data_IF_910118698843
#
_entry.id   IF_910118698843
#
_cell.length_a   1.000
_cell.length_b   1.000
_cell.length_c   1.000
_cell.angle_alpha   90.00
_cell.angle_beta   90.00
_cell.angle_gamma   90.00
#
_symmetry.space_group_name_H-M   'P 1'
#
loop_
_entity.id
_entity.type
_entity.pdbx_description
1 polymer ?
#
# COMPACT_ATOMS: atom_id res chain seq x y z
N UNK A 1 12.76 -28.35 -24.01
CA UNK A 1 12.07 -27.19 -24.22
C UNK A 1 10.46 -27.20 -23.70
N UNK A 2 9.56 -28.51 -23.95
CA UNK A 2 8.30 -28.39 -23.23
C UNK A 2 8.52 -28.22 -21.70
N UNK A 3 9.54 -28.25 -21.27
CA UNK A 3 9.23 -28.41 -19.44
C UNK A 3 9.88 -27.03 -19.33
N UNK A 4 10.79 -26.13 -20.00
CA UNK A 4 10.73 -25.12 -19.97
C UNK A 4 9.68 -23.71 -20.44
N UNK A 5 8.80 -24.40 -21.41
CA UNK A 5 7.30 -23.45 -21.66
C UNK A 5 6.53 -23.89 -20.37
N UNK A 6 6.12 -24.72 -19.83
CA UNK A 6 5.60 -25.09 -18.96
C UNK A 6 6.02 -24.39 -17.78
N UNK A 7 7.21 -24.20 -17.35
CA UNK A 7 7.80 -23.35 -16.23
C UNK A 7 7.79 -22.07 -16.25
N UNK A 8 8.04 -21.83 -17.36
CA UNK A 8 7.96 -20.12 -17.93
C UNK A 8 6.31 -19.83 -17.96
N UNK A 9 5.35 -20.26 -18.62
CA UNK A 9 3.71 -20.29 -18.22
C UNK A 9 3.15 -20.52 -16.65
N UNK A 10 3.97 -21.13 -15.83
CA UNK A 10 3.33 -21.68 -14.37
C UNK A 10 4.14 -19.96 -13.86
N UNK A 11 5.33 -19.60 -14.24
CA UNK A 11 6.02 -18.45 -13.46
C UNK A 11 5.13 -17.43 -13.77
N UNK A 12 4.72 -16.87 -14.81
CA UNK A 12 4.03 -16.01 -15.68
C UNK A 12 2.02 -15.61 -14.72
N UNK A 13 2.18 -17.50 -14.94
CA UNK A 13 0.78 -16.90 -14.44
C UNK A 13 0.46 -16.52 -12.86
N UNK A 14 1.17 -17.60 -12.28
CA UNK A 14 1.53 -17.06 -10.70
C UNK A 14 1.94 -15.45 -10.00
N UNK A 15 2.97 -14.80 -11.10
CA UNK A 15 3.36 -13.64 -11.12
C UNK A 15 2.15 -12.83 -11.45
N UNK A 16 1.27 -12.97 -12.50
CA UNK A 16 0.49 -11.70 -12.87
C UNK A 16 -0.54 -12.11 -11.39
N UNK A 17 -1.07 -13.02 -11.20
CA UNK A 17 -2.14 -13.61 -9.72
C UNK A 17 -1.57 -12.37 -9.11
N UNK A 18 -0.03 -12.42 -8.57
CA UNK A 18 0.41 -11.51 -7.34
C UNK A 18 0.28 -10.21 -7.89
N UNK A 19 0.68 -10.06 -8.98
CA UNK A 19 0.61 -8.50 -9.74
C UNK A 19 -0.60 -7.66 -9.46
N UNK A 20 -1.95 -9.27 -9.37
CA UNK A 20 -3.17 -8.27 -9.67
C UNK A 20 -3.47 -7.05 -8.30
N UNK A 21 -3.16 -7.97 -6.75
CA UNK A 21 -3.35 -6.70 -5.94
C UNK A 21 -2.82 -5.81 -5.88
N UNK A 22 -1.62 -5.70 -6.69
CA UNK A 22 -1.03 -4.32 -6.63
C UNK A 22 -1.70 -2.88 -7.75
N UNK A 23 -2.15 -3.47 -9.03
CA UNK A 23 -3.04 -3.14 -9.43
C UNK A 23 -4.40 -2.95 -9.21
N UNK A 24 -4.93 -3.51 -8.50
CA UNK A 24 -6.36 -3.32 -8.11
C UNK A 24 -6.26 -2.16 -6.48
N UNK A 25 -5.29 -2.61 -5.85
CA UNK A 25 -4.59 -1.18 -4.98
C UNK A 25 -5.05 0.03 -4.79
N UNK A 26 -4.58 0.76 -5.72
CA UNK A 26 -4.96 1.75 -6.08
C UNK A 26 -6.64 2.81 -5.58
N UNK A 27 -7.42 1.28 -5.94
CA UNK A 27 -8.70 1.51 -5.79
C UNK A 27 -9.40 1.11 -5.07
N UNK A 28 -8.97 -0.14 -4.12
CA UNK A 28 -9.69 -0.77 -3.93
C UNK A 28 -9.48 -1.37 -2.68
N UNK A 29 -8.16 -1.06 -2.45
CA UNK A 29 -7.58 -1.62 -1.49
C UNK A 29 -6.53 -2.98 -1.36
N UNK A 30 -6.36 -3.18 -0.29
CA UNK A 30 -5.42 -4.59 -0.31
C UNK A 30 -5.69 -5.74 1.07
N UNK A 31 -7.07 -5.38 0.97
CA UNK A 31 -7.96 -6.04 2.37
C UNK A 31 -7.98 -7.64 1.58
N UNK A 32 -8.95 -8.30 2.66
CA UNK A 32 -8.94 -9.59 2.44
C UNK A 32 -9.94 -10.14 1.29
N UNK A 33 -10.86 -9.08 1.08
CA UNK A 33 -11.94 -9.15 0.21
C UNK A 33 -11.32 -9.04 -1.04
N UNK A 34 -10.48 -8.10 -1.41
CA UNK A 34 -9.66 -7.80 -2.56
C UNK A 34 -8.69 -9.47 -2.98
N UNK A 35 -8.13 -9.95 -1.90
CA UNK A 35 -7.53 -11.19 -2.42
C UNK A 35 -8.47 -12.07 -2.26
N UNK A 36 -10.01 -12.81 -1.90
CA UNK A 36 -10.68 -13.32 -1.82
C UNK A 36 -10.85 -13.16 -3.60
N UNK A 37 -11.61 -11.94 -4.25
CA UNK A 37 -11.91 -11.87 -5.41
C UNK A 37 -10.95 -12.40 -6.66
N UNK A 38 -9.29 -11.71 -6.19
CA UNK A 38 -8.28 -12.16 -7.01
C UNK A 38 -8.51 -13.48 -6.99
N UNK A 39 -7.76 -14.33 -6.16
CA UNK A 39 -7.43 -15.88 -5.78
C UNK A 39 -8.99 -16.57 -6.98
N UNK A 40 -10.40 -15.79 -6.60
CA UNK A 40 -11.49 -16.75 -6.99
C UNK A 40 -11.64 -16.99 -8.72
N UNK A 41 -10.74 -15.22 -9.24
CA UNK A 41 -11.30 -15.05 -10.49
C UNK A 41 -9.96 -16.12 -11.29
N UNK A 42 -8.77 -16.14 -10.56
CA UNK A 42 -8.04 -17.10 -11.28
C UNK A 42 -8.33 -17.98 -11.07
N UNK A 43 -8.88 -18.93 -9.95
CA UNK A 43 -9.05 -20.41 -10.09
C UNK A 43 -10.27 -20.64 -11.09
N UNK A 44 -11.28 -19.93 -11.19
CA UNK A 44 -12.22 -20.38 -12.09
C UNK A 44 -11.69 -20.38 -13.32
N UNK A 45 -10.51 -18.74 -13.18
CA UNK A 45 -9.88 -18.95 -14.77
C UNK A 45 -9.31 -19.96 -15.51
N UNK A 46 -8.52 -20.51 -14.30
CA UNK A 46 -7.73 -21.95 -14.41
C UNK A 46 -8.53 -22.76 -15.14
N UNK A 47 -9.77 -23.64 -14.10
CA UNK A 47 -10.63 -24.19 -14.47
C UNK A 47 -10.86 -24.53 -15.38
N UNK A 48 -11.56 -23.14 -15.65
CA UNK A 48 -11.87 -23.23 -17.35
C UNK A 48 -11.27 -23.42 -18.70
N UNK A 49 -9.55 -22.64 -18.27
CA UNK A 49 -8.49 -23.23 -18.99
C UNK A 49 -8.08 -24.83 -19.40
N UNK A 50 -8.08 -25.11 -18.37
CA UNK A 50 -7.83 -26.65 -18.07
C UNK A 50 -8.83 -27.28 -19.06
N UNK A 51 -10.23 -27.21 -18.70
CA UNK A 51 -10.82 -27.91 -19.67
C UNK A 51 -10.74 -27.41 -20.96
N UNK A 52 -10.81 -26.16 -21.46
CA UNK A 52 -10.56 -26.08 -22.99
C UNK A 52 -9.24 -26.48 -23.43
N UNK A 53 -8.18 -26.58 -22.48
CA UNK A 53 -6.66 -26.87 -22.77
C UNK A 53 -7.03 -28.37 -22.92
N UNK A 54 -7.24 -29.35 -22.30
CA UNK A 54 -7.42 -30.41 -22.21
C UNK A 54 -8.57 -30.74 -23.42
N UNK A 55 -9.25 -30.38 -24.28
CA UNK A 55 -10.42 -30.78 -24.69
C UNK A 55 -9.55 -30.81 -26.27
N UNK A 56 -8.69 -29.14 -26.45
CA UNK A 56 -7.89 -28.93 -27.65
C UNK A 56 -6.66 -29.93 -27.62
N UNK A 57 -5.95 -30.66 -26.73
CA UNK A 57 -4.70 -31.31 -26.49
C UNK A 57 -5.20 -33.10 -27.44
N UNK A 58 -6.49 -33.09 -27.57
CA UNK A 58 -6.97 -34.05 -27.90
C UNK A 58 -7.38 -33.93 -29.44
N UNK A 59 -7.26 -32.90 -30.46
CA UNK A 59 -7.65 -32.45 -31.25
C UNK A 59 -6.42 -33.05 -32.37
N UNK A 60 -6.48 -33.41 -33.65
CA UNK A 60 -5.41 -33.16 -34.42
C UNK A 60 -4.67 -31.40 -34.71
N UNK A 61 -3.43 -31.34 -34.41
CA UNK A 61 -3.09 -30.03 -33.93
C UNK A 61 -2.92 -29.46 -33.08
N UNK A 62 -2.95 -30.23 -32.21
CA UNK A 62 -2.47 -29.60 -30.15
C UNK A 62 -1.29 -28.71 -30.42
N UNK A 63 -0.69 -28.92 -31.05
CA UNK A 63 0.47 -28.17 -31.16
C UNK A 63 0.57 -26.36 -31.87
N UNK A 64 -0.66 -26.40 -32.64
CA UNK A 64 -1.54 -25.08 -32.76
C UNK A 64 -2.25 -24.99 -31.96
N UNK A 65 -3.09 -25.45 -31.23
CA UNK A 65 -3.76 -24.79 -30.42
C UNK A 65 -2.75 -24.33 -28.95
N UNK A 66 -1.82 -24.77 -28.65
CA UNK A 66 -0.90 -24.15 -27.25
C UNK A 66 -0.21 -23.40 -28.15
N UNK A 67 0.16 -23.00 -29.46
CA UNK A 67 0.57 -21.82 -29.84
C UNK A 67 -0.90 -20.79 -29.53
N UNK A 68 -1.97 -20.58 -30.19
CA UNK A 68 -2.85 -20.00 -30.04
C UNK A 68 -3.08 -19.34 -28.79
N UNK A 69 -3.20 -20.28 -27.56
CA UNK A 69 -2.82 -19.91 -26.30
C UNK A 69 -2.26 -19.29 -25.49
N UNK A 70 -0.65 -19.71 -26.43
CA UNK A 70 0.73 -18.51 -25.63
C UNK A 70 0.64 -17.36 -26.56
N UNK A 71 -0.33 -16.85 -27.51
CA UNK A 71 -0.09 -16.02 -28.17
C UNK A 71 -1.47 -14.94 -27.93
N UNK A 72 -2.43 -15.55 -27.30
CA UNK A 72 -3.45 -14.68 -26.85
C UNK A 72 -3.04 -14.59 -25.48
N UNK A 73 -2.32 -15.76 -24.51
CA UNK A 73 -1.96 -15.07 -23.14
C UNK A 73 -1.25 -13.85 -22.88
N UNK A 74 -0.28 -14.13 -24.36
CA UNK A 74 1.25 -12.47 -24.28
C UNK A 74 -0.24 -11.29 -24.39
N UNK A 75 -0.75 -11.54 -25.06
CA UNK A 75 -1.71 -10.43 -25.99
C UNK A 75 -2.27 -9.79 -25.05
N UNK A 76 -3.92 -10.65 -24.41
CA UNK A 76 -4.23 -10.32 -23.05
C UNK A 76 -3.40 -9.69 -21.86
N UNK A 77 -2.58 -10.59 -21.33
CA UNK A 77 -1.41 -9.40 -20.14
C UNK A 77 -1.00 -8.53 -20.60
N UNK A 78 -0.74 -8.20 -21.87
CA UNK A 78 -0.26 -6.64 -22.28
C UNK A 78 -1.63 -5.70 -22.22
N UNK A 79 -3.02 -6.35 -22.40
CA UNK A 79 -3.78 -5.55 -22.37
C UNK A 79 -4.57 -5.18 -21.03
N UNK A 80 -4.26 -6.27 -20.29
CA UNK A 80 -4.41 -5.90 -18.73
C UNK A 80 -3.98 -4.46 -18.66
N UNK A 81 -3.20 -3.77 -18.62
CA UNK A 81 -2.54 -2.65 -18.38
C UNK A 81 -3.41 -1.17 -18.73
N UNK A 82 -2.97 -0.80 -20.11
CA UNK A 82 -3.80 0.18 -20.24
C UNK A 82 -5.54 -0.34 -20.26
N UNK A 83 -6.04 -1.41 -20.13
CA UNK A 83 -7.32 -1.56 -19.77
C UNK A 83 -8.03 -1.47 -18.18
N UNK A 84 -6.54 -1.79 -17.55
CA UNK A 84 -6.76 -0.90 -15.91
C UNK A 84 -6.90 0.11 -16.13
N UNK A 85 -6.04 0.98 -16.54
CA UNK A 85 -6.17 2.25 -16.56
C UNK A 85 -7.06 3.14 -17.17
N UNK A 86 -8.09 2.18 -17.80
CA UNK A 86 -9.73 2.69 -18.32
C UNK A 86 -10.63 2.87 -17.45
N UNK A 87 -10.50 1.27 -16.63
CA UNK A 87 -11.75 0.81 -16.34
C UNK A 87 -11.70 0.63 -14.55
N UNK A 88 -10.55 0.88 -14.16
CA UNK A 88 -10.64 1.20 -12.43
C UNK A 88 -11.58 2.60 -11.93
N UNK A 89 -10.70 3.53 -12.68
CA UNK A 89 -11.55 5.25 -12.11
C UNK A 89 -12.92 5.11 -11.90
N UNK A 90 -13.20 4.19 -13.53
CA UNK A 90 -14.48 4.22 -13.37
C UNK A 90 -15.61 3.30 -12.57
N UNK A 91 -15.19 2.25 -12.18
CA UNK A 91 -15.85 1.57 -11.04
C UNK A 91 -15.42 1.88 -9.68
N UNK A 92 -14.33 2.37 -9.47
CA UNK A 92 -13.86 3.08 -8.17
C UNK A 92 -15.10 3.90 -6.84
N UNK A 93 -16.04 4.45 -7.65
CA UNK A 93 -16.55 5.49 -7.17
C UNK A 93 -17.43 4.85 -5.65
N UNK A 94 -18.07 3.30 -5.72
CA UNK A 94 -18.46 2.81 -4.76
C UNK A 94 -17.55 1.30 -5.17
N UNK A 95 -16.93 1.44 -3.63
CA UNK A 95 -16.06 0.33 -3.52
C UNK A 95 -17.09 -0.45 -2.58
N UNK A 96 -17.51 -1.52 -3.70
CA UNK A 96 -18.21 -3.13 -3.38
C UNK A 96 -17.63 -4.53 -3.44
N UNK A 97 -18.21 -5.58 -2.83
CA UNK A 97 -17.45 -6.97 -3.43
C UNK A 97 -17.95 -7.20 -5.34
N UNK A 98 -18.76 -6.60 -5.61
CA UNK A 98 -19.43 -6.54 -6.58
C UNK A 98 -18.87 -5.85 -7.64
N UNK A 99 -18.30 -4.51 -7.28
CA UNK A 99 -17.46 -3.79 -7.88
C UNK A 99 -16.03 -4.41 -8.41
N UNK A 100 -15.28 -5.05 -6.88
CA UNK A 100 -14.40 -5.54 -7.04
C UNK A 100 -14.22 -6.79 -7.72
N UNK A 101 -15.11 -7.53 -7.41
CA UNK A 101 -14.97 -8.97 -8.54
C UNK A 101 -15.53 -8.56 -10.09
N UNK A 102 -16.08 -7.57 -10.56
CA UNK A 102 -16.57 -7.38 -11.43
C UNK A 102 -15.30 -6.72 -12.31
N UNK A 103 -14.41 -5.83 -11.66
CA UNK A 103 -13.05 -5.22 -12.21
C UNK A 103 -12.05 -6.75 -12.41
N UNK A 104 -12.27 -7.01 -11.10
CA UNK A 104 -11.18 -8.33 -11.39
C UNK A 104 -11.19 -9.51 -12.44
N UNK A 105 -13.04 -9.76 -12.49
CA UNK A 105 -13.03 -10.53 -13.65
C UNK A 105 -12.31 -9.66 -15.30
N UNK A 106 -13.11 -8.58 -15.67
CA UNK A 106 -12.69 -7.84 -16.72
C UNK A 106 -10.99 -8.05 -17.20
N UNK A 107 -10.17 -7.83 -16.20
CA UNK A 107 -8.77 -7.35 -16.07
C UNK A 107 -8.22 -8.98 -16.22
N UNK A 108 -8.58 -10.08 -15.41
CA UNK A 108 -7.67 -10.98 -15.39
C UNK A 108 -8.70 -12.31 -15.67
N UNK A 109 -9.74 -12.45 -15.60
CA UNK A 109 -10.25 -13.64 -16.20
C UNK A 109 -9.72 -14.19 -17.64
N UNK A 110 -9.57 -13.44 -18.30
CA UNK A 110 -9.34 -14.12 -19.77
C UNK A 110 -7.35 -14.16 -19.88
N UNK A 111 -7.17 -13.44 -19.35
CA UNK A 111 -6.00 -14.14 -19.27
C UNK A 111 -5.40 -15.24 -18.48
N UNK A 112 -6.02 -15.30 -17.57
CA UNK A 112 -5.93 -16.43 -16.93
C UNK A 112 -6.53 -17.92 -17.19
N UNK A 113 -7.27 -17.65 -17.97
CA UNK A 113 -8.27 -18.76 -19.10
C UNK A 113 -6.72 -19.23 -20.34
N UNK A 114 -6.36 -18.25 -20.84
CA UNK A 114 -5.30 -18.21 -22.08
C UNK A 114 -4.14 -19.28 -21.50
N UNK A 115 -3.71 -18.45 -20.43
CA UNK A 115 -2.19 -19.04 -19.75
C UNK A 115 -2.75 -20.58 -19.56
N UNK A 116 -3.24 -20.47 -18.71
CA UNK A 116 -3.72 -22.26 -18.17
C UNK A 116 -4.53 -23.03 -18.98
N UNK A 117 -5.12 -22.33 -20.06
CA UNK A 117 -5.02 -23.50 -21.34
C UNK A 117 -3.82 -24.27 -22.07
N UNK A 118 -2.92 -23.46 -22.39
CA UNK A 118 -1.72 -24.34 -22.37
C UNK A 118 -1.05 -25.20 -22.15
N UNK A 119 -1.20 -25.46 -21.01
CA UNK A 119 -0.72 -26.41 -20.03
C UNK A 119 -0.71 -28.26 -20.18
N UNK A 120 -2.43 -28.30 -20.34
CA UNK A 120 -2.80 -29.66 -20.84
C UNK A 120 -1.96 -30.01 -21.85
N UNK A 121 -1.83 -29.00 -22.95
CA UNK A 121 -1.57 -29.39 -24.45
C UNK A 121 0.31 -29.73 -23.94
N UNK A 122 0.53 -28.79 -23.57
CA UNK A 122 2.43 -28.78 -23.30
C UNK A 122 2.63 -30.10 -22.64
N UNK A 123 1.57 -30.55 -21.26
CA UNK A 123 2.03 -32.13 -20.77
C UNK A 123 1.65 -33.13 -21.85
N UNK A 124 0.84 -32.98 -22.40
CA UNK A 124 0.52 -33.93 -23.68
C UNK A 124 1.69 -34.49 -24.48
N UNK A 125 1.80 -33.07 -25.49
CA UNK A 125 2.77 -32.96 -25.74
C UNK A 125 4.60 -33.97 -25.05
N UNK A 126 4.93 -33.22 -23.65
CA UNK A 126 6.14 -33.70 -22.93
C UNK A 126 5.89 -35.37 -22.85
N UNK A 127 4.34 -35.70 -22.18
CA UNK A 127 4.54 -37.27 -21.66
C UNK A 127 4.00 -38.21 -23.30
N UNK A 128 4.08 -38.09 -23.93
CA UNK A 128 3.58 -39.00 -25.70
C UNK A 128 2.59 -39.77 -25.35
N UNK A 129 2.69 -40.99 -25.82
CA UNK A 129 1.55 -41.88 -26.01
C UNK A 129 1.55 -42.90 -24.91
N UNK A 130 2.65 -42.64 -24.50
CA UNK A 130 2.77 -44.20 -23.60
C UNK A 130 2.85 -43.04 -21.82
N UNK A 131 1.57 -43.32 -21.50
CA UNK A 131 1.34 -42.95 -20.27
C UNK A 131 2.74 -43.54 -18.69
N UNK A 132 3.10 -43.07 -18.43
CA UNK A 132 4.38 -43.17 -17.79
C UNK A 132 4.14 -42.18 -16.11
N UNK A 133 3.41 -42.80 -15.20
CA UNK A 133 3.35 -42.11 -14.11
C UNK A 133 4.51 -40.69 -13.66
N UNK A 134 5.67 -41.26 -13.91
CA UNK A 134 7.16 -40.61 -13.40
C UNK A 134 7.49 -39.52 -14.49
N UNK A 135 6.49 -39.46 -15.59
CA UNK A 135 6.99 -38.29 -16.76
C UNK A 135 5.77 -37.53 -16.03
N UNK A 136 4.21 -37.95 -15.67
CA UNK A 136 3.16 -37.31 -15.44
C UNK A 136 3.80 -36.59 -13.51
N UNK A 137 4.66 -37.58 -13.25
CA UNK A 137 5.32 -36.37 -11.79
C UNK A 137 5.68 -35.13 -12.00
N UNK A 138 7.00 -35.56 -12.99
CA UNK A 138 8.35 -34.36 -13.24
C UNK A 138 7.75 -33.23 -13.74
N UNK A 139 6.33 -33.33 -15.11
CA UNK A 139 6.07 -32.20 -15.49
C UNK A 139 5.06 -31.41 -14.44
N UNK A 140 4.57 -32.22 -13.35
CA UNK A 140 3.94 -31.65 -12.31
C UNK A 140 4.57 -30.76 -11.48
N UNK A 141 5.84 -31.34 -10.97
CA UNK A 141 6.69 -30.96 -10.29
C UNK A 141 7.63 -29.25 -11.13
N UNK A 142 7.38 -29.60 -12.28
CA UNK A 142 8.37 -28.57 -12.66
C UNK A 142 7.40 -27.34 -12.85
N UNK A 143 5.31 -27.64 -12.97
CA UNK A 143 4.85 -26.43 -13.00
C UNK A 143 4.60 -26.08 -11.72
N UNK A 144 4.95 -26.76 -10.32
CA UNK A 144 4.55 -26.31 -9.29
C UNK A 144 5.64 -25.31 -8.81
N UNK A 145 7.15 -25.67 -9.52
CA UNK A 145 8.52 -25.16 -9.11
C UNK A 145 8.28 -23.69 -9.88
N UNK A 146 7.55 -23.35 -10.94
CA UNK A 146 7.49 -22.47 -11.94
C UNK A 146 6.61 -21.71 -11.25
N UNK A 147 5.77 -22.03 -11.06
CA UNK A 147 4.35 -21.33 -9.71
C UNK A 147 5.37 -20.52 -8.70
N UNK A 148 5.76 -21.94 -7.91
CA UNK A 148 6.69 -21.39 -6.86
C UNK A 148 7.45 -19.62 -6.62
N UNK A 149 8.48 -20.03 -8.30
CA UNK A 149 9.55 -18.94 -8.30
C UNK A 149 8.64 -17.75 -9.24
N UNK A 150 7.39 -18.42 -9.86
CA UNK A 150 6.59 -17.04 -10.13
C UNK A 150 5.80 -15.91 -9.08
N UNK A 151 5.54 -16.44 -8.09
CA UNK A 151 4.95 -16.01 -6.73
C UNK A 151 6.37 -15.19 -6.07
N UNK A 152 7.23 -16.00 -5.82
CA UNK A 152 8.78 -15.56 -4.91
C UNK A 152 9.75 -14.44 -5.78
N UNK A 153 9.87 -14.48 -6.84
CA UNK A 153 10.62 -13.48 -7.21
C UNK A 153 9.41 -12.27 -8.21
N UNK A 154 8.36 -12.39 -8.10
CA UNK A 154 7.19 -11.29 -8.42
C UNK A 154 6.90 -10.63 -7.14
N UNK A 155 7.24 -11.00 -5.97
CA UNK A 155 6.69 -10.74 -4.79
C UNK A 155 8.00 -9.68 -4.45
N UNK A 156 8.69 -10.42 -4.26
CA UNK A 156 10.11 -9.58 -3.16
C UNK A 156 11.46 -9.36 -4.60
N UNK A 157 11.35 -9.53 -5.28
CA UNK A 157 11.85 -8.66 -6.27
C UNK A 157 11.41 -7.87 -7.08
N UNK A 158 10.89 -8.46 -8.13
CA UNK A 158 10.39 -7.76 -9.19
C UNK A 158 9.18 -6.23 -8.58
N UNK A 159 8.31 -6.94 -7.85
CA UNK A 159 7.82 -5.67 -7.30
C UNK A 159 8.49 -4.48 -6.60
N UNK A 160 8.96 -4.34 -5.37
CA UNK A 160 10.00 -3.69 -5.03
C UNK A 160 10.55 -2.79 -5.72
N UNK A 161 11.35 -3.62 -6.89
CA UNK A 161 12.22 -2.90 -7.80
C UNK A 161 11.92 -2.21 -9.44
N UNK A 162 10.83 -2.60 -9.61
CA UNK A 162 10.31 -2.76 -10.98
C UNK A 162 8.85 -1.88 -10.82
N UNK A 163 8.72 -0.48 -12.19
CA UNK A 163 7.39 -0.01 -12.10
C UNK A 163 6.30 -1.49 -12.56
N UNK A 164 4.87 -1.50 -12.11
CA UNK A 164 4.29 -2.59 -12.54
C UNK A 164 3.95 -2.87 -13.78
N UNK A 165 4.16 -1.63 -14.59
CA UNK A 165 4.02 -1.73 -16.34
C UNK A 165 5.31 -2.76 -16.95
N UNK A 166 6.45 -2.55 -16.03
CA UNK A 166 7.82 -3.17 -17.14
C UNK A 166 7.26 -4.34 -16.30
N UNK A 167 6.60 -4.80 -15.36
CA UNK A 167 6.51 -6.65 -15.41
C UNK A 167 5.26 -6.99 -16.08
N UNK A 168 4.10 -6.28 -16.10
CA UNK A 168 3.35 -6.62 -16.98
C UNK A 168 4.20 -6.97 -18.34
N UNK A 169 5.04 -6.25 -19.28
CA UNK A 169 5.76 -6.09 -20.22
C UNK A 169 6.54 -7.79 -19.89
N UNK A 170 7.49 -7.53 -19.19
CA UNK A 170 7.96 -8.74 -19.13
C UNK A 170 7.82 -10.20 -19.28
N UNK A 171 5.98 -10.23 -18.03
CA UNK A 171 5.45 -11.45 -18.18
C UNK A 171 5.05 -11.68 -20.28
N UNK A 172 4.08 -10.70 -20.99
CA UNK A 172 4.09 -10.92 -22.01
C UNK A 172 4.78 -11.32 -22.63
N UNK A 173 6.41 -10.87 -22.45
CA UNK A 173 7.52 -11.17 -23.31
C UNK A 173 7.63 -12.47 -22.97
N UNK A 174 7.67 -13.11 -21.97
CA UNK A 174 7.84 -14.58 -21.63
C UNK A 174 6.66 -15.41 -22.32
N UNK A 175 5.58 -14.96 -22.56
CA UNK A 175 4.40 -16.18 -23.15
C UNK A 175 4.90 -15.59 -25.16
N UNK A 176 4.97 -14.94 -25.01
CA UNK A 176 5.94 -14.10 -26.36
C UNK A 176 6.88 -14.88 -26.97
N UNK A 177 8.19 -15.24 -26.41
CA UNK A 177 9.38 -16.22 -26.52
C UNK A 177 8.87 -17.63 -26.43
N UNK A 178 7.37 -18.01 -25.18
CA UNK A 178 7.31 -19.73 -25.36
C UNK A 178 6.71 -20.05 -26.42
N UNK A 179 5.55 -18.90 -27.20
CA UNK A 179 4.93 -19.12 -28.46
C UNK A 179 6.41 -19.12 -29.81
N UNK A 180 7.14 -18.30 -29.37
CA UNK A 180 8.35 -18.11 -30.62
C UNK A 180 9.14 -19.52 -30.85
N UNK A 181 9.69 -19.48 -29.64
CA UNK A 181 10.12 -21.36 -28.92
C UNK A 181 9.94 -22.35 -29.97
N UNK A 182 8.64 -22.34 -30.53
CA UNK A 182 7.60 -23.52 -30.90
C UNK A 182 7.32 -22.90 -32.65
N UNK A 183 8.16 -21.91 -33.18
CA UNK A 183 8.62 -21.79 -34.56
C UNK A 183 10.25 -20.97 -34.36
N UNK A 184 10.50 -21.43 -35.64
CA UNK A 184 11.88 -21.25 -36.42
C UNK A 184 11.18 -20.29 -37.70
N UNK A 185 10.96 -19.12 -37.71
CA UNK A 185 10.84 -18.11 -38.93
C UNK A 185 10.73 -16.80 -38.15
N UNK A 186 12.28 -15.83 -38.83
CA UNK A 186 12.46 -14.43 -38.41
C UNK A 186 11.60 -13.46 -38.82
N UNK A 187 10.51 -13.96 -39.90
CA UNK A 187 9.88 -12.67 -40.00
C UNK A 187 8.80 -11.78 -39.59
N UNK A 188 8.58 -12.92 -38.25
CA UNK A 188 7.35 -12.79 -37.40
C UNK A 188 7.87 -11.86 -36.13
N UNK A 189 9.53 -11.87 -35.93
CA UNK A 189 9.84 -10.50 -35.39
C UNK A 189 9.60 -8.94 -35.60
N UNK A 190 8.85 -8.95 -37.06
CA UNK A 190 8.42 -7.60 -36.95
C UNK A 190 6.90 -7.53 -36.43
N UNK A 191 6.14 -8.53 -36.74
CA UNK A 191 4.98 -8.22 -36.21
C UNK A 191 5.11 -7.94 -34.53
N UNK A 192 6.06 -8.40 -33.84
CA UNK A 192 6.13 -8.36 -32.44
C UNK A 192 6.31 -6.84 -31.94
N UNK A 193 7.04 -6.15 -32.93
CA UNK A 193 7.55 -4.55 -33.04
C UNK A 193 5.82 -3.80 -33.18
N UNK A 194 4.75 -4.17 -33.88
CA UNK A 194 3.46 -3.78 -33.98
C UNK A 194 2.56 -3.85 -32.88
N UNK A 195 2.53 -5.04 -32.33
CA UNK A 195 1.65 -5.95 -31.41
C UNK A 195 1.86 -5.21 -30.03
N UNK A 196 3.45 -4.35 -30.04
CA UNK A 196 3.42 -3.57 -28.71
C UNK A 196 3.14 -2.00 -28.68
N UNK A 197 3.02 -2.09 -29.83
CA UNK A 197 2.90 -0.16 -29.82
C UNK A 197 1.51 0.30 -28.61
N UNK A 198 0.60 -0.50 -28.34
CA UNK A 198 0.22 -0.17 -27.38
C UNK A 198 0.32 0.07 -25.59
N UNK A 199 1.65 -0.06 -25.87
CA UNK A 199 2.77 0.37 -24.81
C UNK A 199 2.84 2.14 -24.59
N UNK A 200 2.78 2.62 -25.48
CA UNK A 200 2.75 4.20 -25.70
C UNK A 200 1.63 4.56 -24.49
N UNK A 201 2.02 4.69 -23.35
CA UNK A 201 1.36 5.66 -21.94
C UNK A 201 0.34 6.33 -22.58
N UNK A 202 -1.17 5.59 -22.75
CA UNK A 202 -2.53 6.49 -23.32
C UNK A 202 -2.73 7.02 -22.24
N UNK A 203 -2.39 7.91 -21.46
CA UNK A 203 -3.02 8.77 -20.59
C UNK A 203 -2.29 8.67 -19.20
N UNK A 204 -2.14 9.50 -18.65
CA UNK A 204 -1.45 9.23 -17.42
C UNK A 204 -2.97 8.82 -16.20
N UNK A 205 -1.70 7.79 -15.28
CA UNK A 205 -3.10 7.20 -14.23
C UNK A 205 -3.57 8.41 -13.23
N UNK A 206 -4.86 7.84 -12.94
CA UNK A 206 -5.43 9.05 -11.84
C UNK A 206 -5.61 8.25 -10.80
N UNK A 207 -5.84 9.20 -10.21
CA UNK A 207 -6.59 8.11 -8.46
C UNK A 207 -7.42 9.75 -7.72
N UNK A 208 -8.94 9.13 -8.30
CA UNK A 208 -9.99 10.03 -8.00
C UNK A 208 -9.45 10.88 -9.61
N UNK A 209 -9.84 12.45 -9.45
CA UNK A 209 -9.86 13.27 -10.20
C UNK A 209 -8.23 13.93 -10.64
N UNK A 210 -7.30 13.26 -9.84
CA UNK A 210 -5.88 13.64 -9.70
C UNK A 210 -4.92 13.30 -10.18
N UNK A 211 -4.30 13.66 -11.46
CA UNK A 211 -3.12 12.58 -11.97
C UNK A 211 -2.20 12.34 -10.88
N UNK A 212 -1.51 10.70 -11.55
CA UNK A 212 -0.68 10.44 -10.10
C UNK A 212 0.45 10.65 -10.72
N UNK A 213 1.73 11.33 -10.34
CA UNK A 213 2.90 11.78 -10.57
C UNK A 213 3.68 10.92 -10.53
N UNK A 214 4.00 10.03 -9.66
CA UNK A 214 4.42 8.59 -8.89
C UNK A 214 4.03 7.75 -8.00
N UNK A 215 4.42 6.30 -8.60
CA UNK A 215 3.82 5.65 -7.63
C UNK A 215 5.07 4.46 -7.13
N UNK A 216 5.07 4.26 -5.57
CA UNK A 216 5.89 3.13 -5.45
C UNK A 216 4.95 2.14 -4.20
N UNK A 217 5.27 1.37 -4.81
CA UNK A 217 4.84 -0.10 -4.07
C UNK A 217 5.83 -0.82 -2.68
N UNK A 218 5.47 -0.44 -1.77
CA UNK A 218 6.32 -1.02 -0.57
C UNK A 218 6.45 -2.75 0.00
N UNK A 219 6.55 -2.75 1.40
CA UNK A 219 6.27 -3.98 1.75
C UNK A 219 4.95 -3.74 3.29
N UNK A 220 5.26 -2.24 3.18
CA UNK A 220 4.26 -1.54 4.16
C UNK A 220 2.82 -1.17 3.84
N UNK A 221 3.05 -0.29 2.39
CA UNK A 221 2.02 0.28 1.86
C UNK A 221 2.11 0.67 0.08
N UNK A 222 1.48 0.68 -0.56
CA UNK A 222 1.27 1.70 -1.75
C UNK A 222 1.49 3.03 -1.25
N UNK A 223 2.68 3.74 -1.94
CA UNK A 223 2.17 5.25 -2.05
C UNK A 223 2.45 6.17 -3.35
N UNK A 224 1.41 6.62 -3.39
CA UNK A 224 0.69 7.58 -4.74
C UNK A 224 1.59 9.12 -4.54
N UNK A 225 1.89 9.31 -5.37
CA UNK A 225 2.30 10.98 -5.27
C UNK A 225 1.30 11.78 -6.33
N UNK A 226 -0.03 12.46 -6.13
CA UNK A 226 -0.51 12.68 -6.97
C UNK A 226 -0.35 14.32 -6.77
N UNK A 227 -0.82 15.04 -8.23
CA UNK A 227 -0.74 16.23 -8.53
C UNK A 227 -2.27 17.21 -8.44
N UNK A 228 -2.70 18.34 -7.87
CA UNK A 228 -4.56 18.85 -8.03
C UNK A 228 -3.85 20.17 -8.09
N UNK A 229 -4.98 20.75 -9.29
CA UNK A 229 -5.13 22.44 -9.17
C UNK A 229 -6.04 22.77 -8.14
N UNK A 230 -6.86 22.12 -7.24
CA UNK A 230 -8.04 22.47 -6.69
C UNK A 230 -7.39 21.97 -4.99
N UNK A 231 -7.74 22.35 -3.96
CA UNK A 231 -8.01 22.10 -2.68
C UNK A 231 -8.91 22.49 -1.81
N UNK A 232 -10.34 21.98 -1.39
CA UNK A 232 -11.00 22.48 -0.24
C UNK A 232 -11.48 23.70 -1.33
N UNK A 233 -12.14 23.49 -2.30
CA UNK A 233 -12.22 24.78 -3.04
C UNK A 233 -11.71 25.92 -3.38
N UNK A 234 -10.53 25.91 -3.46
CA UNK A 234 -8.77 26.83 -3.53
C UNK A 234 -8.22 26.65 -4.65
N UNK A 235 -8.09 27.29 -5.56
CA UNK A 235 -7.16 27.07 -6.63
C UNK A 235 -5.70 27.02 -6.25
N UNK A 236 -4.76 26.36 -6.56
CA UNK A 236 -3.62 26.09 -6.67
C UNK A 236 -2.97 25.16 -7.35
N UNK A 237 -1.54 25.09 -7.06
CA UNK A 237 -1.13 23.60 -7.36
C UNK A 237 -0.22 23.05 -6.44
N UNK A 238 -1.05 21.87 -5.95
CA UNK A 238 -1.31 21.12 -5.05
C UNK A 238 -0.09 19.68 -4.99
N UNK A 239 0.62 19.53 -4.71
CA UNK A 239 1.26 18.00 -4.28
C UNK A 239 0.84 16.90 -2.86
N UNK A 240 0.33 16.04 -3.26
CA UNK A 240 -0.43 15.29 -1.85
C UNK A 240 0.79 14.03 -2.34
N UNK A 241 0.95 13.53 -1.02
CA UNK A 241 1.04 11.97 -0.51
C UNK A 241 0.07 10.71 0.02
N UNK A 242 0.01 10.10 -0.38
CA UNK A 242 -1.47 9.60 -0.28
C UNK A 242 -0.59 8.00 -0.11
N UNK A 243 -1.22 7.26 0.96
CA UNK A 243 -1.02 5.50 1.25
C UNK A 243 -2.36 5.14 1.25
N UNK A 244 -2.12 4.13 0.11
CA UNK A 244 -3.42 3.11 -0.20
C UNK A 244 -4.23 3.95 -1.09
N UNK A 245 -5.64 3.61 -0.67
CA UNK A 245 -6.48 3.90 -1.60
C UNK A 245 -7.29 5.70 -1.26
N UNK A 246 -7.12 6.33 0.25
CA UNK A 246 -7.46 7.31 0.09
C UNK A 246 -6.77 7.98 1.74
N UNK A 247 -5.71 7.49 2.30
CA UNK A 247 -4.80 8.39 3.23
C UNK A 247 -4.37 9.31 2.87
N UNK A 248 -4.19 10.77 2.90
CA UNK A 248 -4.02 12.05 2.68
C UNK A 248 -2.71 11.80 4.20
N UNK A 249 -1.69 11.47 3.75
CA UNK A 249 -0.18 11.58 4.58
C UNK A 249 0.93 13.06 4.58
N UNK A 250 0.57 13.80 3.40
CA UNK A 250 0.56 14.89 3.52
C UNK A 250 -0.06 15.80 2.17
N UNK A 251 0.28 17.64 2.42
CA UNK A 251 -0.29 18.10 1.51
C UNK A 251 0.97 19.09 1.25
N UNK A 252 1.16 20.13 0.25
CA UNK A 252 1.94 21.23 0.21
C UNK A 252 1.01 22.36 -1.02
N UNK A 253 1.71 23.26 -1.01
CA UNK A 253 0.92 23.84 -2.35
C UNK A 253 2.33 24.39 -2.28
N UNK A 254 2.79 23.93 -3.97
CA UNK A 254 3.55 24.84 -4.72
C UNK A 254 3.96 26.07 -4.67
N UNK A 255 2.97 26.88 -5.01
CA UNK A 255 2.97 28.61 -4.93
C UNK A 255 3.36 29.05 -3.69
N UNK A 256 2.86 28.08 -2.34
CA UNK A 256 3.63 28.65 -0.98
C UNK A 256 3.52 27.84 -0.40
N UNK A 257 4.92 27.17 0.00
CA UNK A 257 5.36 25.62 0.44
C UNK A 257 5.11 26.08 2.76
N UNK A 258 5.27 27.48 2.26
CA UNK A 258 5.02 27.79 3.76
C UNK A 258 3.64 27.78 4.74
N UNK A 259 2.55 27.62 3.71
CA UNK A 259 1.22 27.46 3.68
C UNK A 259 1.00 25.79 4.42
N UNK A 260 1.11 25.49 5.66
CA UNK A 260 0.44 24.18 6.42
C UNK A 260 -0.79 24.28 5.77
N UNK A 261 -1.40 22.94 5.22
CA UNK A 261 -2.86 22.86 4.74
C UNK A 261 -3.32 22.00 5.49
N UNK A 262 -3.03 20.77 6.15
CA UNK A 262 -3.35 19.77 7.13
C UNK A 262 -3.78 20.92 8.67
N UNK A 263 -4.72 20.95 8.97
CA UNK A 263 -4.70 21.61 10.43
C UNK A 263 -4.82 21.08 12.02
N UNK A 264 -4.33 19.63 11.92
CA UNK A 264 -3.66 18.69 13.10
C UNK A 264 -2.18 19.40 12.77
N UNK A 265 -1.51 19.50 11.61
CA UNK A 265 -0.23 19.90 11.81
C UNK A 265 -0.28 21.51 12.42
N UNK A 266 -0.97 22.26 11.87
CA UNK A 266 -0.97 23.51 12.85
C UNK A 266 -1.23 23.69 14.12
N UNK A 267 -2.26 22.79 14.33
CA UNK A 267 -2.77 22.48 15.84
C UNK A 267 -1.79 22.19 16.34
N UNK A 268 -0.69 20.97 16.21
CA UNK A 268 0.49 20.67 16.79
C UNK A 268 1.57 21.46 17.23
N UNK A 269 1.76 22.41 15.68
CA UNK A 269 2.99 23.55 16.15
C UNK A 269 2.62 24.62 17.12
N UNK A 270 0.94 24.88 17.34
CA UNK A 270 0.48 25.54 17.81
C UNK A 270 0.61 25.32 19.33
N UNK A 271 0.46 24.19 19.76
CA UNK A 271 0.69 23.52 20.78
C UNK A 271 2.02 23.40 21.28
N UNK A 272 3.26 23.20 20.23
CA UNK A 272 4.01 23.05 20.70
C UNK A 272 4.95 24.48 21.35
N UNK A 273 4.62 25.13 20.57
CA UNK A 273 4.45 26.37 20.84
C UNK A 273 4.01 27.06 22.43
N UNK A 274 2.71 26.69 22.50
CA UNK A 274 2.47 27.30 23.84
C UNK A 274 2.57 26.12 24.77
N UNK A 275 2.41 24.72 24.71
CA UNK A 275 2.74 23.91 26.48
C UNK A 275 4.14 23.67 26.28
N UNK A 276 4.97 23.65 25.35
CA UNK A 276 6.47 23.25 25.33
C UNK A 276 7.43 24.38 24.49
N UNK A 277 6.99 25.46 24.43
CA UNK A 277 8.14 26.40 24.01
C UNK A 277 9.50 26.15 24.02
N UNK A 278 10.19 25.49 25.57
CA UNK A 278 11.85 25.03 25.63
C UNK A 278 11.47 24.36 25.12
N UNK A 279 10.63 23.41 24.34
CA UNK A 279 11.22 22.32 23.73
C UNK A 279 12.41 21.85 22.99
N UNK A 280 13.55 21.30 23.02
CA UNK A 280 14.44 21.44 22.41
C UNK A 280 14.67 20.22 21.77
N UNK A 281 14.91 19.43 22.16
CA UNK A 281 14.99 17.21 21.73
C UNK A 281 13.46 17.09 21.65
N UNK A 282 13.26 16.85 20.26
CA UNK A 282 11.91 16.06 20.39
C UNK A 282 12.34 14.83 19.52
N UNK A 283 11.55 13.54 20.19
CA UNK A 283 11.24 12.25 19.06
C UNK A 283 9.76 12.39 18.29
N UNK A 284 10.31 11.85 16.82
CA UNK A 284 8.86 11.65 16.19
C UNK A 284 8.95 10.39 15.96
N UNK A 285 7.88 9.78 15.90
CA UNK A 285 7.41 8.18 15.30
C UNK A 285 6.37 8.37 14.23
N UNK A 286 6.49 8.14 12.92
CA UNK A 286 6.16 8.75 11.84
C UNK A 286 6.47 9.89 11.09
N UNK A 287 7.47 9.65 10.09
CA UNK A 287 7.67 11.02 8.61
C UNK A 287 6.40 11.89 7.86
N UNK A 288 5.49 10.95 7.20
CA UNK A 288 4.70 11.26 6.31
C UNK A 288 5.58 12.24 5.47
N UNK A 289 4.70 12.90 5.09
CA UNK A 289 5.42 14.04 4.30
C UNK A 289 6.83 15.11 4.32
N UNK A 290 7.00 14.83 5.95
CA UNK A 290 7.69 15.84 6.58
C UNK A 290 7.38 17.15 7.16
N UNK A 291 6.77 17.43 6.63
CA UNK A 291 6.12 18.79 6.97
C UNK A 291 5.86 19.05 8.12
N UNK A 292 5.43 18.28 9.19
CA UNK A 292 5.66 18.75 10.62
C UNK A 292 6.82 18.75 11.38
N UNK A 293 7.49 17.87 10.56
CA UNK A 293 9.35 17.61 10.86
C UNK A 293 10.20 18.96 10.54
N UNK A 294 9.82 19.18 9.47
CA UNK A 294 10.42 20.44 8.63
C UNK A 294 10.21 22.05 9.42
N UNK A 295 8.36 21.76 9.56
CA UNK A 295 8.47 23.28 10.43
C UNK A 295 8.66 23.33 11.88
N UNK A 296 8.99 22.02 12.25
CA UNK A 296 9.32 21.71 14.04
C UNK A 296 10.80 22.26 13.74
N UNK A 297 12.22 21.56 12.50
CA UNK A 297 13.24 22.08 12.71
C UNK A 297 13.66 23.28 12.29
N UNK A 298 12.54 24.09 11.45
CA UNK A 298 12.92 25.13 10.93
C UNK A 298 12.28 26.27 12.58
N UNK A 299 11.78 26.23 13.28
CA UNK A 299 11.73 26.78 14.71
C UNK A 299 13.22 26.62 15.76
N UNK A 300 13.71 25.63 15.00
CA UNK A 300 15.09 25.99 15.93
C UNK A 300 14.83 24.49 16.69
N UNK A 301 14.49 23.38 16.54
CA UNK A 301 13.61 22.27 17.35
C UNK A 301 14.71 20.99 17.13
N UNK A 302 15.69 20.26 17.69
CA UNK A 302 16.29 19.07 17.00
C UNK A 302 14.89 18.05 17.14
N UNK A 303 15.29 17.38 15.78
CA UNK A 303 13.67 16.17 15.86
C UNK A 303 15.16 15.08 15.38
N UNK A 304 14.55 14.09 16.08
CA UNK A 304 14.96 12.78 15.72
C UNK A 304 13.66 11.95 15.10
N UNK A 305 13.46 11.14 14.05
CA UNK A 305 12.61 11.09 13.51
C UNK A 305 12.75 9.66 13.65
N UNK A 306 11.45 8.29 13.64
CA UNK A 306 11.83 7.09 13.58
C UNK A 306 10.72 7.11 12.26
N UNK A 307 10.72 6.54 11.33
CA UNK A 307 10.29 6.63 9.62
C UNK A 307 10.30 4.60 9.50
N UNK A 308 9.17 3.94 9.41
CA UNK A 308 9.28 2.90 9.03
C UNK A 308 9.67 2.32 7.55
N UNK A 309 9.20 3.28 6.51
CA UNK A 309 9.31 3.02 5.09
C UNK A 309 10.16 4.27 4.60
N UNK A 310 11.30 3.56 4.25
CA UNK A 310 12.29 4.43 3.87
C UNK A 310 11.85 4.81 2.36
N UNK A 311 10.96 4.64 1.47
CA UNK A 311 10.57 4.96 0.26
C UNK A 311 9.64 6.19 0.15
N UNK A 312 9.10 6.68 2.31
CA UNK A 312 8.48 7.86 2.46
C UNK A 312 9.44 8.84 2.21
N UNK A 313 10.54 8.39 3.25
CA UNK A 313 11.73 9.71 3.37
C UNK A 313 12.38 9.88 1.67
N UNK A 314 12.65 8.88 0.67
CA UNK A 314 12.82 9.55 -0.38
C UNK A 314 11.91 10.38 -0.93
N UNK A 315 11.07 9.73 -0.97
CA UNK A 315 9.61 11.36 -1.93
C UNK A 315 9.25 12.32 -0.78
N UNK A 316 9.58 12.69 0.42
CA UNK A 316 9.60 13.06 1.55
C UNK A 316 10.37 14.23 0.43
N UNK A 317 11.75 13.31 0.60
CA UNK A 317 12.82 14.52 -0.04
C UNK A 317 12.81 15.34 -1.55
N UNK A 318 11.91 14.03 -2.07
CA UNK A 318 11.90 13.89 -3.70
C UNK A 318 10.69 15.45 -4.08
N UNK A 319 9.70 15.45 -3.50
CA UNK A 319 8.61 16.23 -3.48
C UNK A 319 8.57 17.02 -2.63
N UNK A 320 8.31 16.94 -1.20
CA UNK A 320 7.76 17.96 -0.39
C UNK A 320 9.10 18.47 0.18
N UNK A 321 10.43 18.24 -0.09
CA UNK A 321 11.39 19.39 0.18
C UNK A 321 12.19 19.14 1.05
N UNK A 322 11.82 18.27 1.95
CA UNK A 322 12.74 17.74 3.40
C UNK A 322 14.11 17.48 3.40
N UNK A 323 14.82 18.22 3.82
CA UNK A 323 16.30 18.53 4.16
C UNK A 323 17.04 17.81 5.45
N UNK A 324 16.32 17.57 6.31
CA UNK A 324 16.92 16.85 7.23
C UNK A 324 17.42 15.32 7.52
N UNK A 325 18.79 15.01 8.24
CA UNK A 325 19.00 13.72 8.05
C UNK A 325 18.87 13.25 9.51
N UNK A 326 18.46 13.86 10.34
CA UNK A 326 18.00 12.92 11.51
C UNK A 326 16.66 11.97 11.20
N UNK A 327 16.43 11.16 10.51
CA UNK A 327 15.71 10.37 10.12
C UNK A 327 16.38 9.02 10.45
N UNK A 328 15.68 8.05 11.78
CA UNK A 328 16.44 6.70 11.27
C UNK A 328 15.24 5.98 10.89
N UNK A 329 15.64 4.64 10.07
CA UNK A 329 14.45 4.03 9.38
C UNK A 329 14.03 2.36 10.05
N UNK A 330 13.28 2.38 10.63
CA UNK A 330 12.91 1.25 11.66
C UNK A 330 11.47 1.31 12.35
N UNK A 331 11.37 0.59 12.92
CA UNK A 331 9.95 0.69 14.22
C UNK A 331 10.38 1.75 15.46
N UNK A 332 8.77 2.53 15.62
CA UNK A 332 9.12 3.87 16.23
C UNK A 332 9.54 3.09 17.42
N UNK A 333 8.90 1.93 18.25
CA UNK A 333 9.05 1.37 19.11
C UNK A 333 10.02 0.99 19.68
N UNK A 334 10.65 0.20 19.03
CA UNK A 334 12.01 -0.50 19.19
C UNK A 334 12.85 0.82 19.22
N UNK A 335 13.00 1.76 18.04
CA UNK A 335 14.07 3.15 18.11
C UNK A 335 13.94 3.98 19.14
N UNK A 336 12.42 4.05 19.48
CA UNK A 336 12.92 4.61 21.14
C UNK A 336 13.00 4.24 22.46
N UNK A 337 13.21 2.78 22.16
CA UNK A 337 13.75 1.86 23.70
C UNK A 337 15.01 2.02 23.65
N UNK A 338 15.66 2.15 22.79
CA UNK A 338 17.40 2.29 22.40
C UNK A 338 17.77 3.58 23.01
N UNK A 339 17.07 4.60 22.60
CA UNK A 339 17.41 5.95 23.35
C UNK A 339 17.42 6.12 24.57
N UNK A 340 18.09 7.23 25.39
CA UNK A 340 18.42 7.47 26.97
C UNK A 340 17.26 7.78 27.64
N UNK A 341 16.88 7.27 28.62
CA UNK A 341 15.81 7.80 29.42
C UNK A 341 15.92 8.95 30.02
N UNK A 342 14.44 10.17 30.01
CA UNK A 342 14.33 11.72 30.68
C UNK A 342 15.34 12.56 29.43
N UNK A 343 15.08 12.09 28.35
CA UNK A 343 15.97 12.54 26.68
C UNK A 343 15.13 13.79 26.37
N UNK A 344 13.84 13.15 26.26
CA UNK A 344 13.58 13.89 25.07
C UNK A 344 12.12 15.21 25.90
N UNK A 345 11.71 16.25 25.44
CA UNK A 345 11.41 17.44 25.69
C UNK A 345 9.81 16.97 25.04
N UNK A 346 9.55 16.63 24.31
CA UNK A 346 8.25 16.22 22.99
C UNK A 346 8.93 14.89 22.80
N UNK A 347 7.52 14.04 22.67
CA UNK A 347 7.68 13.17 21.87
C UNK A 347 6.12 13.04 20.97
N UNK A 348 6.27 13.15 19.56
CA UNK A 348 5.32 12.87 18.97
C UNK A 348 5.00 11.81 18.39
N UNK A 349 3.83 11.59 17.81
CA UNK A 349 2.85 9.90 17.77
C UNK A 349 2.30 10.66 16.27
N UNK A 350 2.79 10.51 15.39
CA UNK A 350 2.08 10.55 13.81
C UNK A 350 2.25 9.52 13.45
N UNK A 351 1.95 7.72 12.96
CA UNK A 351 2.47 7.13 12.45
C UNK A 351 1.13 6.26 11.57
N UNK A 352 0.32 6.89 11.27
CA UNK A 352 -0.86 6.63 10.71
C UNK A 352 -1.28 5.93 9.24
N UNK A 353 -1.50 4.47 9.57
CA UNK A 353 -1.43 3.40 8.15
C UNK A 353 -2.83 4.09 7.55
N UNK A 354 -3.44 3.37 6.50
CA UNK A 354 -4.66 2.89 6.28
C UNK A 354 -5.51 2.17 7.13
N UNK A 355 -4.97 1.29 7.52
CA UNK A 355 -5.81 0.79 8.61
C UNK A 355 -5.57 1.33 9.90
N UNK A 356 -5.32 2.49 10.23
CA UNK A 356 -5.06 3.51 11.93
C UNK A 356 -3.29 3.38 12.10
N UNK A 357 -3.75 3.54 13.50
CA UNK A 357 -1.81 3.79 14.35
C UNK A 357 -2.11 1.80 14.51
N UNK A 358 -0.67 1.40 14.08
CA UNK A 358 -0.52 0.36 14.80
C UNK A 358 -0.69 -0.19 16.52
N UNK A 359 -1.59 -1.32 16.31
CA UNK A 359 -1.92 -1.60 17.50
C UNK A 359 -0.45 -1.76 19.14
N UNK A 360 0.68 -2.03 18.35
CA UNK A 360 1.44 -1.96 19.25
C UNK A 360 1.68 -0.56 20.02
N UNK A 361 1.83 0.25 19.36
CA UNK A 361 1.91 1.78 19.91
C UNK A 361 0.77 2.39 20.83
N UNK A 362 -0.10 1.61 20.53
CA UNK A 362 -1.63 1.69 21.96
C UNK A 362 -1.31 0.94 22.63
N UNK A 363 -0.55 0.51 23.17
CA UNK A 363 -0.43 -0.14 24.25
C UNK A 363 -0.17 0.21 25.51
N UNK A 364 -0.43 0.23 26.66
CA UNK A 364 0.11 0.97 27.72
C UNK A 364 2.12 0.22 28.54
N UNK A 365 1.90 -1.14 27.90
CA UNK A 365 3.59 -1.05 27.57
C UNK A 365 4.44 0.09 27.02
N UNK A 366 3.73 0.72 26.03
CA UNK A 366 4.58 1.19 24.96
C UNK A 366 4.30 2.68 25.72
N UNK A 367 3.49 2.93 26.09
CA UNK A 367 3.30 4.21 26.70
C UNK A 367 3.92 4.18 28.39
N UNK A 368 4.21 3.53 28.67
CA UNK A 368 4.72 3.19 29.92
C UNK A 368 6.34 3.58 29.28
N UNK A 369 6.92 2.99 28.10
CA UNK A 369 8.11 3.40 27.56
C UNK A 369 7.78 4.81 26.85
N UNK A 370 7.01 5.75 26.67
CA UNK A 370 7.05 6.91 26.11
C UNK A 370 7.21 7.50 27.66
N UNK A 371 6.84 7.56 28.74
CA UNK A 371 6.61 8.12 30.25
C UNK A 371 8.04 8.07 30.41
N UNK A 372 9.10 6.83 30.09
CA UNK A 372 10.52 6.23 30.26
C UNK A 372 11.47 7.48 29.99
N UNK A 373 11.10 7.65 28.52
CA UNK A 373 11.89 8.19 27.64
C UNK A 373 11.65 10.00 27.59
N UNK A 374 10.64 10.69 28.33
CA UNK A 374 10.32 11.78 28.41
C UNK A 374 11.05 12.46 29.66
N UNK A 375 11.23 13.70 29.45
CA UNK A 375 11.30 14.57 30.77
C UNK A 375 10.68 14.85 31.54
N UNK A 376 10.67 15.05 32.68
CA UNK A 376 9.56 15.30 33.74
C UNK A 376 8.38 16.48 33.37
N UNK A 377 9.00 17.19 33.08
CA UNK A 377 7.82 18.40 32.57
C UNK A 377 7.93 17.99 31.12
N UNK A 378 7.92 16.80 30.73
CA UNK A 378 7.85 17.28 28.85
C UNK A 378 6.25 16.66 28.59
N UNK A 379 6.62 16.78 27.14
CA UNK A 379 4.60 16.74 26.68
C UNK A 379 4.71 15.50 25.67
N UNK A 380 3.80 14.32 25.49
CA UNK A 380 3.22 13.76 24.47
C UNK A 380 2.44 14.30 23.28
N UNK A 381 2.86 14.39 22.05
CA UNK A 381 1.00 14.93 21.33
C UNK A 381 1.36 13.79 20.35
N UNK A 382 0.27 12.93 20.26
CA UNK A 382 -0.49 11.80 19.64
C UNK A 382 -1.87 12.16 18.68
N UNK A 383 -1.63 12.29 17.00
CA UNK A 383 -2.69 12.11 15.87
C UNK A 383 -3.29 10.93 16.23
N UNK A 384 -4.61 11.07 15.86
CA UNK A 384 -5.50 9.71 16.30
C UNK A 384 -6.66 10.29 15.46
N UNK A 385 -7.02 9.04 14.13
CA UNK A 385 -8.71 9.35 13.46
C UNK A 385 -9.16 8.60 14.15
N UNK A 386 -10.38 9.25 14.17
CA UNK A 386 -11.67 8.45 14.88
C UNK A 386 -13.04 9.30 15.17
N UNK A 387 -13.81 9.23 15.88
CA UNK A 387 -15.36 9.91 16.33
C UNK A 387 -14.93 9.68 17.87
N UNK A 388 -15.44 11.15 17.99
CA UNK A 388 -15.29 11.40 19.41
C UNK A 388 -16.71 11.00 20.30
N UNK A 389 -17.52 10.24 19.59
CA UNK A 389 -18.50 9.28 20.42
C UNK A 389 -19.01 8.18 19.56
N UNK A 390 -18.80 6.75 20.19
CA UNK A 390 -19.29 5.66 19.80
C UNK A 390 -18.07 4.70 19.11
N UNK A 391 -16.62 5.52 19.15
CA UNK A 391 -15.54 4.82 18.74
C UNK A 391 -14.76 4.14 19.92
N UNK A 392 -14.79 2.67 19.54
CA UNK A 392 -14.71 2.01 21.10
C UNK A 392 -12.75 1.99 21.09
N UNK A 393 -12.47 2.44 20.02
CA UNK A 393 -10.79 2.69 19.14
C UNK A 393 -10.33 3.84 20.65
N UNK A 394 -11.17 4.35 20.09
CA UNK A 394 -10.91 6.65 20.92
C UNK A 394 -10.99 5.73 22.44
N UNK A 395 -11.65 5.23 22.86
CA UNK A 395 -12.28 5.44 24.15
C UNK A 395 -11.41 4.62 25.02
N UNK A 396 -11.05 3.17 24.48
CA UNK A 396 -9.61 1.96 25.03
C UNK A 396 -8.22 3.11 24.91
N UNK A 397 -7.93 4.29 23.99
CA UNK A 397 -7.11 4.76 23.84
C UNK A 397 -6.73 5.68 24.70
N UNK A 398 -8.13 6.64 25.04
CA UNK A 398 -7.67 7.30 26.25
C UNK A 398 -7.63 6.60 27.86
N UNK A 399 -8.76 5.51 27.45
CA UNK A 399 -8.36 4.99 29.06
C UNK A 399 -6.84 4.37 29.44
N UNK A 400 -5.96 4.14 28.06
CA UNK A 400 -4.58 3.59 28.42
C UNK A 400 -4.25 4.58 28.86
N UNK A 401 -4.34 5.47 27.84
CA UNK A 401 -3.69 6.65 27.88
C UNK A 401 -3.67 7.08 29.45
N UNK A 402 -4.48 7.23 29.93
CA UNK A 402 -5.15 8.41 31.46
C UNK A 402 -4.46 7.07 32.56
N UNK A 403 -4.20 5.96 31.94
CA UNK A 403 -3.61 4.49 33.37
C UNK A 403 -2.04 5.25 33.43
N UNK A 404 -1.37 6.01 32.63
CA UNK A 404 0.12 6.08 32.81
C UNK A 404 0.60 7.66 32.72
N UNK A 405 -0.18 8.46 32.10
CA UNK A 405 -0.21 9.80 32.44
C UNK A 405 -1.11 10.42 33.40
N UNK A 406 -0.66 11.60 34.43
CA UNK A 406 -1.32 12.37 35.33
C UNK A 406 -1.93 13.28 35.17
N UNK A 407 -1.89 13.94 33.54
CA UNK A 407 -2.59 14.70 32.92
C UNK A 407 -2.67 14.60 31.13
N UNK A 408 -3.99 14.06 30.56
CA UNK A 408 -4.50 14.11 29.43
C UNK A 408 -5.27 14.75 28.91
N UNK A 409 -5.03 15.26 27.93
CA UNK A 409 -5.98 16.37 27.28
C UNK A 409 -5.91 15.65 26.19
N UNK A 410 -7.50 15.56 25.31
CA UNK A 410 -8.05 15.65 23.73
C UNK A 410 -8.81 16.48 23.56
N UNK A 411 -8.31 17.11 22.64
CA UNK A 411 -8.74 17.90 21.42
C UNK A 411 -9.24 17.51 19.92
N UNK A 412 -10.24 18.44 19.76
CA UNK A 412 -10.80 17.69 18.37
C UNK A 412 -11.90 18.38 17.48
N UNK A 413 -11.96 18.77 16.24
CA UNK A 413 -12.74 20.04 15.84
C UNK A 413 -13.80 19.48 16.14
N UNK A 414 -14.95 20.50 16.69
CA UNK A 414 -16.21 20.66 16.96
C UNK A 414 -17.32 20.62 16.02
N UNK A 415 -16.85 19.31 15.30
CA UNK A 415 -17.52 18.96 14.01
C UNK A 415 -18.52 18.25 14.27
N UNK A 416 -19.08 17.00 13.36
CA UNK A 416 -20.22 15.94 13.91
C UNK A 416 -19.13 15.31 14.64
N UNK A 417 -19.96 15.11 16.10
CA UNK A 417 -19.32 13.89 17.17
C UNK A 417 -18.58 12.24 16.97
N UNK A 418 -19.57 11.95 15.94
CA UNK A 418 -19.80 10.53 14.99
C UNK A 418 -18.73 10.77 13.90
N UNK A 419 -17.83 11.20 13.34
CA UNK A 419 -17.89 11.59 11.96
C UNK A 419 -16.13 11.14 12.30
N UNK A 420 -15.24 10.48 11.49
CA UNK A 420 -13.87 10.20 12.03
C UNK A 420 -13.15 11.84 11.34
N UNK A 421 -12.36 11.98 12.38
CA UNK A 421 -11.51 13.00 12.47
C UNK A 421 -10.15 13.20 13.29
N UNK A 422 -9.57 13.81 13.03
CA UNK A 422 -8.03 14.30 13.90
C UNK A 422 -8.49 14.62 14.88
N UNK A 423 -8.02 13.57 16.17
CA UNK A 423 -8.43 13.91 17.14
C UNK A 423 -6.94 13.81 17.87
N UNK A 424 -6.57 14.98 18.91
CA UNK A 424 -5.40 15.01 19.08
C UNK A 424 -5.01 14.86 20.89
N UNK A 425 -4.10 14.23 21.25
CA UNK A 425 -3.81 13.54 22.57
C UNK A 425 -2.76 14.23 23.36
N UNK A 426 -3.01 15.01 24.25
CA UNK A 426 -1.91 15.67 24.79
C UNK A 426 -1.61 14.96 26.61
N UNK A 427 -0.53 14.83 26.48
CA UNK A 427 -0.09 13.78 27.83
C UNK A 427 1.29 14.42 28.18
N UNK A 428 0.82 14.93 29.72
CA UNK A 428 1.70 15.09 30.51
C UNK A 428 1.29 14.54 31.87
N UNK A 429 2.88 14.26 32.79
CA UNK A 429 3.02 14.20 33.83
C UNK A 429 2.60 15.42 35.21
N UNK A 430 2.97 16.26 34.18
CA UNK A 430 2.75 17.82 34.83
C UNK A 430 1.04 18.31 34.37
N UNK A 431 0.31 18.59 35.43
CA UNK A 431 -1.41 19.57 34.89
C UNK A 431 -1.16 20.20 33.51
N UNK A 432 -1.83 20.05 32.70
CA UNK A 432 -1.71 20.97 31.19
C UNK A 432 -3.20 22.10 31.60
N UNK A 433 -2.90 22.90 31.25
CA UNK A 433 -3.50 24.08 31.26
C UNK A 433 -4.59 23.58 30.02
N UNK A 434 -5.86 24.80 30.18
CA UNK A 434 -7.22 24.49 29.31
C UNK A 434 -6.57 25.36 27.71
N UNK A 435 -6.83 23.98 26.88
CA UNK A 435 -6.06 23.87 25.19
C UNK A 435 -7.73 24.88 25.32
N UNK A 436 -7.54 26.01 24.26
CA UNK A 436 -8.33 26.68 23.35
C UNK A 436 -8.18 27.26 22.30
N UNK A 437 -8.06 26.81 21.01
CA UNK A 437 -7.85 27.52 19.68
C UNK A 437 -9.16 27.57 18.81
N UNK A 438 -8.34 28.57 17.48
CA UNK A 438 -9.65 28.40 16.69
C UNK A 438 -9.87 27.41 16.17
N UNK A 439 -9.41 26.48 15.85
CA UNK A 439 -9.52 25.56 15.43
C UNK A 439 -10.13 23.93 15.99
N UNK A 440 -9.42 23.84 17.18
CA UNK A 440 -9.90 22.74 17.95
C UNK A 440 -10.21 23.26 19.71
N UNK A 441 -10.77 22.55 19.78
CA UNK A 441 -11.41 22.42 21.28
C UNK A 441 -11.30 20.90 22.35
N UNK A 442 -11.03 21.33 23.88
CA UNK A 442 -11.21 19.86 24.64
C UNK A 442 -12.46 19.41 24.38
N UNK A 443 -12.23 18.18 24.47
CA UNK A 443 -13.56 16.88 24.07
C UNK A 443 -13.23 15.82 25.54
N UNK A 444 -14.53 15.17 25.40
CA UNK A 444 -14.33 14.46 26.67
C UNK A 444 -14.97 12.75 25.81
N UNK A 445 -13.89 12.07 26.26
CA UNK A 445 -14.29 10.42 25.49
C UNK A 445 -14.62 9.90 26.44
N UNK A 446 -15.28 8.74 26.85
CA UNK A 446 -16.10 7.75 27.48
C UNK A 446 -14.29 6.79 28.14
N UNK A 447 -14.40 6.09 28.81
CA UNK A 447 -13.45 5.10 29.51
C UNK A 447 -13.56 4.01 28.90
N UNK A 448 -12.83 3.72 27.35
CA UNK A 448 -13.12 2.32 27.47
C UNK A 448 -12.29 0.97 28.41
N UNK A 449 -11.51 0.13 27.59
CA UNK A 449 -10.31 -0.57 28.13
C UNK A 449 -9.21 -0.23 28.14
N UNK A 450 -8.63 -0.58 28.76
CA UNK A 450 -6.88 -0.63 28.90
C UNK A 450 -6.04 -1.50 28.18
N UNK A 451 -5.56 -0.98 26.62
CA UNK A 451 -4.93 -2.10 25.77
C UNK A 451 -3.32 -2.03 26.55
N UNK A 452 -3.01 -3.40 26.36
CA UNK A 452 -2.04 -3.57 26.97
C UNK A 452 -1.79 -4.83 25.83
N UNK A 453 0.18 -5.34 25.87
CA UNK A 453 0.96 -5.97 24.66
C UNK A 453 0.42 -7.19 24.69
N UNK A 454 -0.44 -8.00 25.67
CA UNK A 454 -1.23 -9.05 26.24
C UNK A 454 -2.87 -8.94 25.19
N UNK A 455 -3.01 -7.87 25.01
CA UNK A 455 -4.65 -7.47 24.92
C UNK A 455 -4.48 -7.96 23.02
N UNK A 456 -5.81 -8.58 22.79
CA UNK A 456 -6.27 -9.25 21.35
C UNK A 456 -6.59 -7.86 20.42
N UNK A 457 -5.87 -7.11 19.82
CA UNK A 457 -6.30 -6.31 18.77
C UNK A 457 -7.95 -6.40 18.48
N UNK A 458 -8.37 -4.95 18.83
CA UNK A 458 -9.74 -5.00 18.54
C UNK A 458 -10.02 -5.09 16.85
N UNK A 459 -11.40 -5.63 16.59
CA UNK A 459 -11.82 -5.47 15.43
C UNK A 459 -11.89 -4.84 14.29
N UNK A 460 -11.28 -3.31 14.33
CA UNK A 460 -10.94 -1.99 14.00
C UNK A 460 -9.52 -1.77 13.81
N UNK A 461 -8.85 -2.96 14.26
CA UNK A 461 -7.67 -2.47 14.46
C UNK A 461 -6.62 -3.69 13.61
N UNK A 462 -7.59 -4.80 12.90
CA UNK A 462 -7.54 -5.29 11.50
C UNK A 462 -8.17 -5.37 10.54
#
# INVERSE_FOLDING_TARGET
MIALILFLASYVYMGFEMLASRILGPYFGSGITVWACIISVFLIGSSIGYLLGGRTADLQGNRRWIRIYLLWAAVSVSISWPLSRLTLPLLSEEVTMASILLQTSLLFLIPSILSSAAIPGLMKLGIGERTEGVKIGIYHMVVSVGSVAGTLITTFYMLPGMRLQHIVIGFALIYFLSWFMMEVKWYKLCLFAIAFIPLLDIGGARLGDNPIKDHVSTPYHDIFITESSEYNGQPGDYVFMQFDTHALQGAIDKNDRNNILFSYIRETLHIADTYAPQAHNIFMIGHGAGILTNALEQSGKTIEVAELDPQVLELSRKYFGYAGDRVAIGDGRVLLNEKQDSRYDMIVLDAFKAEGVPFHLLTRDFFQLVQRKLKPSGLVVINMIGAIEGDSLIEDVTATTGSVFGSVKTIARYDDKQMDQNILYLLSQQPLASVKTSEYMEVTTRAGNIITDQSIPNRKLQ
#
